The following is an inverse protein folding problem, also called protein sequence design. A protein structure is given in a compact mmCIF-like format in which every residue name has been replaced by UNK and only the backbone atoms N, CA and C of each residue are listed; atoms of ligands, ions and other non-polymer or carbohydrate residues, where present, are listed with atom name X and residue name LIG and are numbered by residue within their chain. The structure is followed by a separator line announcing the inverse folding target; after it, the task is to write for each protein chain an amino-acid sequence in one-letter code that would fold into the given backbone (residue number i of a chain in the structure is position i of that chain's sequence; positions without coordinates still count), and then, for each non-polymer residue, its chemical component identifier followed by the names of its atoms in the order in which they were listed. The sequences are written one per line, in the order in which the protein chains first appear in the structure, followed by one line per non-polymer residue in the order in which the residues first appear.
data_IF_610235025546
#
_entry.id   IF_610235025546
#
_cell.length_a   1.000
_cell.length_b   1.000
_cell.length_c   1.000
_cell.angle_alpha   90.00
_cell.angle_beta   90.00
_cell.angle_gamma   90.00
#
_symmetry.space_group_name_H-M   'P 1'
#
loop_
_entity.id
_entity.type
_entity.pdbx_description
1 polymer ?
#
# COMPACT_ATOMS: atom_id res chain seq x y z
N UNK A 1 -24.33 12.79 -2.02
CA UNK A 1 -23.63 12.39 -1.59
C UNK A 1 -22.76 12.02 -1.30
N UNK A 2 -21.03 12.63 -1.76
CA UNK A 2 -19.89 12.49 -1.96
C UNK A 2 -18.88 12.00 -1.23
N UNK A 3 -19.13 10.40 -1.27
CA UNK A 3 -18.43 9.14 -0.44
C UNK A 3 -16.89 9.87 -0.73
N UNK A 4 -16.32 10.67 -1.14
CA UNK A 4 -14.88 10.56 -1.19
C UNK A 4 -14.30 12.20 -1.06
N UNK A 5 -14.63 12.79 0.19
CA UNK A 5 -13.47 13.80 0.25
C UNK A 5 -12.16 13.80 1.19
N UNK A 6 -11.32 14.08 0.46
CA UNK A 6 -9.59 13.60 0.54
C UNK A 6 -9.47 14.30 -0.87
N UNK A 7 -8.00 13.28 -0.63
CA UNK A 7 -6.57 14.27 -1.91
C UNK A 7 -6.74 12.76 -2.62
N UNK A 8 -6.77 13.08 -3.80
CA UNK A 8 -6.00 12.35 -5.29
C UNK A 8 -4.90 12.33 -5.45
N UNK A 9 -4.11 11.41 -4.71
CA UNK A 9 -2.64 11.47 -4.77
C UNK A 9 -2.02 10.82 -6.16
N UNK A 10 -1.17 11.61 -6.88
CA UNK A 10 -0.66 11.14 -8.29
C UNK A 10 0.99 10.66 -8.51
N UNK A 11 1.52 9.63 -8.33
CA UNK A 11 2.83 9.52 -8.29
C UNK A 11 3.46 9.57 -9.78
N UNK A 12 3.16 11.24 -10.32
CA UNK A 12 3.25 10.93 -11.65
C UNK A 12 4.83 10.84 -12.26
N UNK A 13 6.17 10.71 -11.23
CA UNK A 13 7.19 10.87 -11.72
C UNK A 13 8.04 9.83 -10.75
N UNK A 14 7.08 8.83 -10.18
CA UNK A 14 7.68 7.71 -9.51
C UNK A 14 7.99 6.55 -10.52
N UNK A 15 7.43 6.31 -11.81
CA UNK A 15 7.68 5.37 -12.98
C UNK A 15 7.65 6.40 -14.22
N UNK A 16 7.24 5.56 -15.55
CA UNK A 16 6.94 6.14 -17.04
C UNK A 16 5.38 6.45 -16.83
N UNK A 17 4.57 6.42 -15.43
CA UNK A 17 3.05 6.98 -15.33
C UNK A 17 2.76 8.87 -15.82
N UNK A 18 4.36 9.11 -16.48
CA UNK A 18 3.92 10.92 -16.83
C UNK A 18 3.45 11.38 -17.57
N UNK A 19 3.18 10.62 -18.93
CA UNK A 19 1.92 11.14 -20.21
C UNK A 19 0.52 10.98 -19.36
N UNK A 20 0.17 9.56 -18.52
CA UNK A 20 -0.96 9.17 -18.32
C UNK A 20 -1.36 10.28 -17.06
N UNK A 21 -0.16 10.78 -16.44
CA UNK A 21 -0.89 11.96 -15.13
C UNK A 21 -1.26 12.86 -16.14
N UNK A 22 -0.72 13.61 -17.25
CA UNK A 22 -0.97 14.84 -17.74
C UNK A 22 -2.27 14.34 -18.19
N UNK A 23 -2.68 13.51 -18.93
CA UNK A 23 -4.16 13.19 -19.52
C UNK A 23 -5.19 13.54 -18.29
N UNK A 24 -4.55 12.65 -16.99
CA UNK A 24 -5.55 12.61 -15.59
C UNK A 24 -5.65 14.14 -15.57
N UNK A 25 -4.61 14.68 -15.40
CA UNK A 25 -4.72 15.90 -15.16
C UNK A 25 -5.86 16.93 -16.16
N UNK A 26 -5.05 17.05 -17.20
CA UNK A 26 -6.45 17.90 -18.26
C UNK A 26 -7.72 17.91 -18.16
N UNK A 27 -8.20 16.25 -17.89
CA UNK A 27 -9.57 15.63 -17.86
C UNK A 27 -10.34 16.29 -16.46
N UNK A 28 -9.69 16.00 -15.49
CA UNK A 28 -9.56 16.23 -13.78
C UNK A 28 -10.48 17.25 -13.57
N UNK A 29 -11.89 17.83 -13.24
CA UNK A 29 -12.53 18.80 -13.24
C UNK A 29 -13.66 18.25 -11.67
N UNK A 30 -13.01 17.62 -10.53
CA UNK A 30 -14.11 17.30 -10.07
C UNK A 30 -13.66 18.36 -8.44
N UNK A 31 -14.59 18.87 -7.98
CA UNK A 31 -14.46 19.56 -6.93
C UNK A 31 -14.18 19.04 -5.43
N UNK A 32 -14.44 17.75 -5.22
CA UNK A 32 -14.74 16.94 -4.16
C UNK A 32 -13.70 16.84 -3.78
N UNK A 33 -12.97 16.53 -4.28
CA UNK A 33 -11.40 15.97 -4.09
C UNK A 33 -10.28 17.71 -4.04
N UNK A 34 -9.32 17.18 -3.90
CA UNK A 34 -8.02 17.53 -4.24
C UNK A 34 -6.91 17.03 -4.81
N UNK A 35 -6.43 16.79 -5.77
CA UNK A 35 -5.16 16.82 -6.40
C UNK A 35 -3.83 16.71 -6.21
N UNK A 36 -3.18 16.26 -5.72
CA UNK A 36 -1.89 16.41 -5.24
C UNK A 36 -0.79 15.86 -6.16
N UNK A 37 0.05 16.43 -6.64
CA UNK A 37 1.14 15.39 -7.10
C UNK A 37 2.31 15.20 -6.35
N UNK A 38 2.51 13.86 -6.21
CA UNK A 38 3.73 13.55 -5.11
C UNK A 38 5.07 13.74 -5.85
N UNK A 39 6.02 14.47 -4.52
CA UNK A 39 7.12 14.95 -4.70
C UNK A 39 7.90 14.19 -5.70
N UNK A 40 8.37 13.95 -6.73
CA UNK A 40 9.14 13.43 -7.86
C UNK A 40 9.95 12.09 -7.18
N UNK A 41 10.63 12.74 -5.91
CA UNK A 41 12.15 11.91 -5.66
C UNK A 41 11.62 11.23 -4.03
N UNK A 42 10.38 11.38 -3.60
CA UNK A 42 10.32 11.44 -2.03
C UNK A 42 9.82 9.70 -2.39
N UNK A 43 9.59 9.28 -3.72
CA UNK A 43 9.60 7.66 -3.29
C UNK A 43 10.79 6.77 -3.53
N UNK A 44 11.59 7.31 -4.30
CA UNK A 44 13.39 6.86 -4.49
C UNK A 44 14.02 7.05 -3.23
N UNK A 45 13.86 8.38 -2.75
CA UNK A 45 14.35 8.27 -0.94
C UNK A 45 13.83 6.85 -0.20
N UNK A 46 12.75 7.17 -0.15
CA UNK A 46 12.34 5.93 0.57
C UNK A 46 12.31 4.49 0.30
N UNK A 47 12.36 4.17 -1.08
CA UNK A 47 13.12 3.18 -1.82
C UNK A 47 14.46 2.84 -1.42
N UNK A 48 15.45 3.92 -1.38
CA UNK A 48 16.19 3.74 -0.67
C UNK A 48 17.07 3.58 0.39
N UNK A 49 15.75 3.94 1.52
CA UNK A 49 16.19 3.58 2.55
C UNK A 49 15.63 2.02 2.93
N UNK A 50 14.84 1.75 2.15
CA UNK A 50 14.67 0.28 2.53
C UNK A 50 15.89 -0.62 1.85
N UNK A 51 16.13 -0.20 1.10
CA UNK A 51 17.66 -0.88 -0.10
C UNK A 51 18.54 -1.04 1.06
N UNK A 52 18.75 -0.11 1.59
CA UNK A 52 19.96 0.06 2.83
C UNK A 52 19.61 -1.03 3.84
N UNK A 53 18.54 -1.37 4.21
CA UNK A 53 18.21 -2.61 5.02
C UNK A 53 18.07 -3.63 4.40
N UNK A 54 18.59 -4.03 3.37
CA UNK A 54 18.76 -5.60 2.51
C UNK A 54 17.27 -5.45 1.36
N UNK A 55 16.33 -4.38 1.27
CA UNK A 55 15.34 -4.91 0.33
C UNK A 55 16.17 -4.66 -1.14
N UNK A 56 15.97 -5.60 -2.12
CA UNK A 56 16.78 -5.50 -3.42
C UNK A 56 15.53 -5.66 -4.29
N UNK A 57 13.98 -5.73 -4.15
CA UNK A 57 12.88 -5.46 -5.17
C UNK A 57 12.45 -3.81 -4.78
N UNK A 58 11.74 -3.47 -5.98
CA UNK A 58 11.23 -2.69 -5.82
C UNK A 58 10.10 -2.82 -4.92
N UNK A 59 9.58 -1.42 -3.76
CA UNK A 59 8.91 -1.70 -2.62
C UNK A 59 7.21 -1.48 -2.85
N UNK A 60 6.24 -1.93 -2.55
CA UNK A 60 4.83 -1.97 -3.26
C UNK A 60 4.39 -0.61 -2.94
N UNK A 61 3.37 0.45 -3.23
CA UNK A 61 2.69 1.50 -2.96
C UNK A 61 2.38 1.41 -1.70
N UNK A 62 1.86 -0.14 -1.51
CA UNK A 62 1.59 0.18 -0.14
C UNK A 62 2.50 0.09 1.33
N UNK A 63 3.65 -0.41 0.98
CA UNK A 63 4.92 -0.05 1.95
C UNK A 63 4.82 1.18 1.82
N UNK A 64 5.32 1.98 0.81
CA UNK A 64 5.32 3.32 0.62
C UNK A 64 4.53 4.26 1.63
N UNK A 65 3.49 3.60 1.43
CA UNK A 65 2.45 4.62 2.22
C UNK A 65 2.35 4.47 3.91
N UNK A 66 2.80 2.91 4.46
CA UNK A 66 3.09 2.75 5.95
C UNK A 66 4.51 3.68 6.35
N UNK A 67 5.24 3.63 5.08
CA UNK A 67 6.82 4.64 5.48
C UNK A 67 6.07 5.82 5.77
N UNK A 68 5.08 6.80 4.65
CA UNK A 68 4.75 7.84 4.77
C UNK A 68 4.04 8.41 5.96
N UNK A 69 3.38 7.02 6.71
CA UNK A 69 2.02 7.14 7.49
C UNK A 69 3.02 7.35 8.77
N UNK A 70 3.77 6.52 8.96
CA UNK A 70 4.60 6.06 10.30
C UNK A 70 5.90 7.75 10.56
N UNK A 71 6.01 8.43 9.37
CA UNK A 71 6.60 9.60 9.67
C UNK A 71 5.48 10.98 9.60
N UNK A 72 4.53 10.74 9.60
CA UNK A 72 3.28 11.80 9.66
C UNK A 72 1.91 11.76 10.80
N UNK A 73 1.96 10.57 11.17
CA UNK A 73 0.47 9.97 12.11
C UNK A 73 1.06 9.59 13.65
N UNK A 74 0.54 9.78 14.28
CA UNK A 74 0.60 9.26 15.70
C UNK A 74 0.31 7.90 15.97
N UNK A 75 0.01 7.55 15.10
CA UNK A 75 -1.40 6.09 15.30
C UNK A 75 -1.23 5.54 13.93
N UNK A 76 -1.00 4.60 13.62
CA UNK A 76 -0.67 3.26 12.24
C UNK A 76 -1.77 2.27 12.24
N UNK A 77 -2.56 2.69 11.75
CA UNK A 77 -3.43 1.01 11.99
C UNK A 77 -3.79 0.74 10.30
N UNK A 78 -3.14 -0.70 10.05
CA UNK A 78 -3.29 -1.41 8.85
C UNK A 78 -4.17 -2.40 8.23
N UNK A 79 -5.13 -2.16 7.41
CA UNK A 79 -6.05 -3.26 6.77
C UNK A 79 -5.92 -3.58 5.37
N UNK A 80 -6.31 -4.71 5.04
CA UNK A 80 -5.89 -5.25 3.64
C UNK A 80 -4.35 -5.47 3.86
N UNK A 81 -3.67 -5.73 4.36
CA UNK A 81 -1.95 -6.23 4.47
C UNK A 81 -2.06 -7.52 4.87
N UNK A 82 -2.23 -8.31 3.69
CA UNK A 82 -1.96 -10.04 3.55
C UNK A 82 -1.33 -10.58 2.56
N UNK A 83 -0.39 -10.63 2.18
CA UNK A 83 0.24 -10.96 0.84
C UNK A 83 -0.02 -12.81 0.82
N UNK A 84 -0.74 -13.47 1.34
CA UNK A 84 -0.82 -14.78 1.67
C UNK A 84 -2.53 -15.16 0.31
N UNK A 85 -2.11 -16.21 0.36
CA UNK A 85 -3.54 -16.28 -0.55
C UNK A 85 -4.17 -17.56 0.22
N UNK A 86 -4.34 -17.62 1.80
CA UNK A 86 -4.81 -18.81 2.64
C UNK A 86 -5.03 -17.12 3.88
N UNK A 87 -6.18 -17.93 4.35
CA UNK A 87 -6.54 -17.44 5.20
C UNK A 87 -6.23 -19.09 6.58
N UNK A 88 -6.01 -18.97 7.55
CA UNK A 88 -5.79 -19.30 8.38
C UNK A 88 -6.86 -19.17 9.46
N UNK A 89 -7.64 -20.02 10.08
CA UNK A 89 -8.46 -19.92 11.37
C UNK A 89 -7.81 -21.23 11.91
N UNK A 90 -8.03 -21.19 13.48
CA UNK A 90 -7.62 -22.55 14.28
C UNK A 90 -8.25 -23.84 13.66
N UNK A 91 -9.39 -24.14 12.70
CA UNK A 91 -9.55 -24.93 12.24
C UNK A 91 -9.86 -25.27 10.87
N UNK A 92 -9.62 -24.16 10.04
CA UNK A 92 -9.76 -24.37 8.58
C UNK A 92 -8.65 -23.41 8.05
N UNK A 93 -8.41 -24.12 6.71
CA UNK A 93 -7.41 -23.15 5.89
C UNK A 93 -8.92 -22.68 4.56
N UNK A 94 -8.50 -21.65 4.85
CA UNK A 94 -9.36 -21.06 3.56
C UNK A 94 -8.78 -20.39 2.25
N UNK A 95 -8.68 -20.39 0.62
CA UNK A 95 -8.51 -20.12 -0.09
C UNK A 95 -9.32 -18.51 -0.54
N UNK A 96 -8.28 -17.61 -0.55
CA UNK A 96 -8.74 -16.22 -0.56
C UNK A 96 -8.43 -15.69 -1.51
N UNK A 97 -8.93 -14.50 -2.32
CA UNK A 97 -8.51 -14.14 -3.77
C UNK A 97 -7.24 -12.46 -3.31
N UNK A 98 -6.40 -12.19 -4.07
CA UNK A 98 -5.69 -11.48 -4.15
C UNK A 98 -6.03 -9.90 -3.84
N UNK A 99 -7.10 -9.45 -4.53
CA UNK A 99 -7.88 -8.21 -3.93
C UNK A 99 -8.84 -8.45 -3.67
N UNK A 100 -9.66 -8.10 -2.61
CA UNK A 100 -10.66 -8.14 -1.77
C UNK A 100 -11.90 -7.34 -2.79
N UNK A 101 -11.55 -6.96 -3.53
CA UNK A 101 -13.06 -6.81 -4.54
C UNK A 101 -12.94 -7.53 -6.24
N UNK A 102 -12.03 -8.16 -6.48
CA UNK A 102 -12.31 -8.92 -7.96
C UNK A 102 -11.65 -10.31 -7.41
N UNK A 103 -12.32 -11.26 -7.82
CA UNK A 103 -11.70 -12.65 -7.96
C UNK A 103 -10.71 -12.75 -8.63
N UNK A 104 -9.47 -12.23 -8.23
CA UNK A 104 -7.95 -12.44 -9.15
C UNK A 104 -7.31 -13.84 -7.92
N UNK A 105 -6.45 -14.78 -8.54
CA UNK A 105 -5.81 -15.78 -7.80
C UNK A 105 -4.36 -15.20 -7.08
N UNK A 106 -4.32 -15.50 -5.90
CA UNK A 106 -2.50 -14.85 -5.13
C UNK A 106 -1.58 -15.55 -6.38
N UNK A 107 -0.62 -14.98 -6.71
CA UNK A 107 0.12 -15.58 -7.86
C UNK A 107 0.39 -14.97 -9.11
N UNK A 108 -0.52 -14.52 -9.76
CA UNK A 108 -0.69 -14.14 -11.08
C UNK A 108 -0.20 -12.67 -10.96
N UNK A 109 0.08 -11.74 -9.80
CA UNK A 109 0.82 -10.23 -9.53
C UNK A 109 2.15 -10.64 -10.28
N UNK A 110 2.73 -10.45 -11.06
CA UNK A 110 4.38 -10.08 -11.14
C UNK A 110 5.15 -9.81 -10.25
N UNK A 111 5.87 -10.53 -10.25
CA UNK A 111 7.49 -10.51 -9.13
C UNK A 111 8.02 -9.73 -9.02
N UNK A 112 7.86 -7.83 -9.18
CA UNK A 112 8.43 -7.03 -9.46
C UNK A 112 8.40 -6.79 -7.48
N UNK A 113 7.66 -7.10 -7.06
CA UNK A 113 7.62 -6.94 -5.50
C UNK A 113 7.91 -8.31 -4.42
N UNK A 114 8.61 -7.78 -3.07
CA UNK A 114 8.88 -9.08 -1.99
C UNK A 114 7.67 -8.80 -0.89
N UNK A 115 6.65 -8.55 -0.99
CA UNK A 115 5.63 -8.29 -0.12
C UNK A 115 5.78 -9.35 1.05
N UNK A 116 6.23 -10.12 0.90
CA UNK A 116 6.40 -11.33 1.93
C UNK A 116 7.30 -10.57 2.95
N UNK A 117 8.62 -10.14 2.54
CA UNK A 117 9.68 -9.65 3.22
C UNK A 117 9.36 -8.39 3.64
N UNK A 118 8.23 -7.36 3.32
CA UNK A 118 7.61 -6.18 3.11
C UNK A 118 6.84 -6.40 5.06
N UNK A 119 5.96 -7.46 4.44
CA UNK A 119 4.96 -8.49 5.54
C UNK A 119 6.05 -8.60 7.01
N UNK A 120 6.76 -9.34 6.87
CA UNK A 120 7.41 -9.56 7.78
C UNK A 120 7.66 -8.39 8.34
N UNK A 121 8.56 -7.05 8.09
CA UNK A 121 8.54 -6.16 9.08
C UNK A 121 7.74 -5.41 9.43
N UNK A 122 6.62 -5.08 8.52
CA UNK A 122 5.37 -4.85 9.35
C UNK A 122 4.78 -5.70 10.63
N UNK A 123 5.19 -6.85 10.66
CA UNK A 123 4.73 -7.89 11.54
C UNK A 123 5.63 -7.59 12.68
N UNK A 124 6.85 -7.01 12.35
CA UNK A 124 8.14 -7.00 13.63
C UNK A 124 7.42 -5.92 14.09
N UNK A 125 7.58 -4.89 13.09
CA UNK A 125 6.63 -3.08 13.60
C UNK A 125 5.47 -3.59 14.38
N UNK A 126 4.70 -4.27 14.38
CA UNK A 126 3.31 -4.24 14.87
C UNK A 126 3.42 -5.35 16.23
N UNK A 127 4.33 -6.11 16.52
CA UNK A 127 4.95 -6.66 17.67
C UNK A 127 5.69 -5.93 18.53
N UNK A 128 5.96 -5.02 18.14
CA UNK A 128 6.87 -3.93 18.97
C UNK A 128 5.97 -3.22 19.41
N UNK A 129 5.01 -3.01 18.54
CA UNK A 129 3.89 -1.94 19.31
C UNK A 129 4.45 -0.52 18.25
N UNK A 130 4.84 -0.11 17.33
CA UNK A 130 4.83 0.75 16.44
C UNK A 130 3.71 0.90 16.00
N UNK A 131 3.54 0.26 15.13
CA UNK A 131 1.92 0.30 14.39
C UNK A 131 1.04 -1.13 14.64
N UNK A 132 -0.31 -1.18 14.43
CA UNK A 132 -1.32 -2.32 14.48
C UNK A 132 -1.75 -2.66 13.44
N UNK A 133 -1.48 -3.85 12.98
CA UNK A 133 -2.13 -4.59 11.58
C UNK A 133 -3.44 -5.53 12.12
N UNK A 134 -4.17 -5.17 11.55
CA UNK A 134 -5.65 -6.05 11.22
C UNK A 134 -5.84 -6.75 10.20
N UNK A 135 -5.80 -8.23 10.57
CA UNK A 135 -6.00 -9.23 10.15
C UNK A 135 -7.26 -10.26 9.80
N UNK A 136 -8.11 -9.64 10.92
CA UNK A 136 -10.09 -10.41 10.93
C UNK A 136 -10.50 -9.18 11.06
N UNK A 137 -11.71 -10.39 11.45
CA UNK A 137 -12.62 -9.41 11.46
C UNK A 137 -12.79 -8.30 12.36
N UNK A 138 -13.06 -7.20 12.11
CA UNK A 138 -13.25 -6.13 13.21
C UNK A 138 -14.98 -6.05 14.27
N UNK A 139 -14.45 -6.34 15.75
CA UNK A 139 -15.74 -6.37 16.62
C UNK A 139 -15.83 -4.65 16.08
N UNK A 140 -17.06 -4.27 16.62
CA UNK A 140 -17.79 -3.09 16.77
C UNK A 140 -18.20 -2.52 18.38
#
# INVERSE_FOLDING_TARGET
MSEYKGLLWLPCFSTSLMEKCIEVIKIYNLTENKMVLGYPNHYQKVQDFWESRGFTKRITTGFYLVSVAMSSCREVHLYGFWPFSQEVDMHTMKSIPYHYFENMEVGKSKNFHDMHSEFSVLLQLHLLGILKIHVGICEY
#
